data_IF_091817668124
#
_entry.id   IF_091817668124
#
_cell.length_a   1.000
_cell.length_b   1.000
_cell.length_c   1.000
_cell.angle_alpha   90.00
_cell.angle_beta   90.00
_cell.angle_gamma   90.00
#
_symmetry.space_group_name_H-M   'P 1'
#
loop_
_entity.id
_entity.type
_entity.pdbx_description
1 polymer ?
#
# COMPACT_ATOMS: atom_id res chain seq x y z
N UNK A 1 -16.12 -8.32 22.97
CA UNK A 1 -15.09 -7.57 22.23
C UNK A 1 -13.85 -8.26 21.39
N UNK A 2 -13.79 -8.81 20.52
CA UNK A 2 -12.68 -9.05 20.18
C UNK A 2 -11.32 -8.01 19.79
N UNK A 3 -10.00 -8.80 19.91
CA UNK A 3 -8.95 -7.99 20.06
C UNK A 3 -7.89 -8.18 18.77
N UNK A 4 -8.08 -7.17 17.86
CA UNK A 4 -6.84 -8.01 17.00
C UNK A 4 -5.85 -6.88 17.08
N UNK A 5 -3.84 -7.53 16.64
CA UNK A 5 -3.06 -7.00 16.71
C UNK A 5 -2.57 -6.74 15.16
N UNK A 6 -2.60 -5.91 14.32
CA UNK A 6 -1.87 -5.71 13.19
C UNK A 6 -0.33 -5.05 13.15
N UNK A 7 0.29 -5.79 12.52
CA UNK A 7 1.76 -5.21 12.61
C UNK A 7 2.20 -5.19 11.28
N UNK A 8 2.30 -3.80 11.80
CA UNK A 8 2.85 -2.64 9.96
C UNK A 8 1.91 -2.10 9.96
N UNK A 9 2.16 -0.92 9.87
CA UNK A 9 1.42 0.55 9.00
C UNK A 9 1.49 1.00 7.73
N UNK A 10 1.99 -0.11 7.15
CA UNK A 10 1.55 -0.17 5.50
C UNK A 10 0.71 0.14 5.52
N UNK A 11 0.19 0.51 3.50
CA UNK A 11 -1.08 0.48 3.33
C UNK A 11 -1.84 -0.87 3.52
N UNK A 12 -1.19 -1.96 3.45
CA UNK A 12 -2.21 -3.20 3.78
C UNK A 12 -2.77 -3.17 5.47
N UNK A 13 -2.18 -3.08 6.48
CA UNK A 13 -1.89 -2.98 7.59
C UNK A 13 -3.10 -1.57 7.43
N UNK A 14 -2.99 -0.41 7.34
CA UNK A 14 -3.25 0.95 7.48
C UNK A 14 -5.25 0.34 6.77
N UNK A 15 -5.54 0.09 5.34
CA UNK A 15 -6.60 -0.65 4.86
C UNK A 15 -7.31 -1.63 5.93
N UNK A 16 -7.01 -2.18 6.43
CA UNK A 16 -7.44 -3.30 7.56
C UNK A 16 -7.91 -2.61 8.53
N UNK A 17 -7.03 -1.77 8.94
CA UNK A 17 -7.78 -0.91 10.17
C UNK A 17 -9.15 -0.14 10.01
N UNK A 18 -8.80 0.26 8.67
CA UNK A 18 -9.97 1.14 8.05
C UNK A 18 -11.07 0.13 8.19
N UNK A 19 -11.14 -0.77 7.71
CA UNK A 19 -12.41 -1.77 7.71
C UNK A 19 -13.12 -2.20 9.24
N UNK A 20 -11.86 -2.45 10.01
CA UNK A 20 -12.56 -3.09 11.42
C UNK A 20 -12.51 -1.71 12.28
N UNK A 21 -12.73 -0.84 11.88
CA UNK A 21 -13.11 1.02 12.38
C UNK A 21 -14.17 0.36 12.17
N UNK A 22 -15.33 0.29 11.07
CA UNK A 22 -16.65 -0.04 11.06
C UNK A 22 -16.87 -0.75 11.65
N UNK A 23 -16.46 -1.57 12.60
CA UNK A 23 -17.50 -2.68 13.48
C UNK A 23 -17.44 -2.72 15.06
N UNK A 24 -17.71 -2.20 15.13
CA UNK A 24 -17.86 -2.02 16.92
C UNK A 24 -17.52 -3.30 17.85
N UNK A 25 -17.82 -4.31 17.11
CA UNK A 25 -17.37 -5.89 18.04
C UNK A 25 -15.98 -5.82 17.92
N UNK A 26 -14.84 -4.98 17.19
CA UNK A 26 -13.72 -5.91 16.82
C UNK A 26 -12.60 -4.19 17.70
N UNK A 27 -12.23 -4.49 18.46
CA UNK A 27 -10.57 -3.56 19.18
C UNK A 27 -10.01 -3.95 17.95
N UNK A 28 -8.75 -3.23 17.90
CA UNK A 28 -7.50 -3.67 17.28
C UNK A 28 -6.38 -2.50 17.31
N UNK A 29 -5.40 -2.66 17.68
CA UNK A 29 -3.94 -2.10 17.61
C UNK A 29 -3.11 -2.39 16.50
N UNK A 30 -2.53 -1.18 15.91
CA UNK A 30 -1.56 -0.87 14.91
C UNK A 30 -0.17 -1.56 15.84
N UNK A 31 0.51 -2.15 15.27
CA UNK A 31 2.39 -2.08 16.00
C UNK A 31 2.91 -1.67 15.07
N UNK A 32 3.67 -0.36 14.71
CA UNK A 32 5.13 0.00 13.44
C UNK A 32 5.97 0.02 14.54
N UNK A 33 7.02 -0.13 13.93
CA UNK A 33 8.79 -0.47 14.09
C UNK A 33 9.46 0.68 14.07
N UNK A 34 8.47 1.82 13.19
CA UNK A 34 9.17 3.45 12.45
C UNK A 34 8.79 4.00 13.81
N UNK A 35 9.42 5.20 14.23
CA UNK A 35 9.06 6.38 14.92
C UNK A 35 7.92 7.21 14.80
N UNK A 36 7.82 6.91 13.37
CA UNK A 36 6.65 7.94 11.93
C UNK A 36 6.68 7.08 11.11
N UNK A 37 5.54 7.56 10.15
CA UNK A 37 5.31 6.94 8.98
C UNK A 37 6.11 8.25 8.36
N UNK A 38 6.96 8.04 7.46
CA UNK A 38 7.81 9.12 6.08
C UNK A 38 6.69 9.32 5.29
N UNK A 39 5.72 10.50 5.59
CA UNK A 39 4.58 10.74 4.27
C UNK A 39 5.73 11.79 2.94
N UNK A 40 7.03 11.83 3.18
CA UNK A 40 7.64 12.65 2.40
C UNK A 40 8.05 11.76 1.27
N UNK A 41 8.32 10.24 1.27
CA UNK A 41 8.48 9.37 0.10
C UNK A 41 7.38 9.39 -1.11
N UNK A 42 7.75 10.16 -2.09
CA UNK A 42 7.05 10.77 -2.57
C UNK A 42 6.77 10.01 -4.40
N UNK A 43 7.31 8.73 -4.75
CA UNK A 43 7.16 8.24 -5.63
C UNK A 43 5.61 7.60 -6.02
N UNK A 44 5.05 7.88 -7.34
CA UNK A 44 3.91 7.57 -7.56
C UNK A 44 3.51 5.89 -7.66
N UNK A 45 2.59 5.90 -7.49
CA UNK A 45 1.26 4.65 -7.89
C UNK A 45 0.33 4.54 -8.45
N UNK A 46 0.27 3.24 -8.99
CA UNK A 46 -1.18 3.51 -10.15
C UNK A 46 -1.94 2.34 -9.31
N UNK A 47 -3.44 2.76 -9.33
CA UNK A 47 -4.53 1.60 -8.71
C UNK A 47 -5.49 1.54 -9.91
N UNK A 48 -5.43 0.39 -10.18
CA UNK A 48 -6.80 0.09 -11.15
C UNK A 48 -7.75 -0.01 -10.25
N UNK A 49 -9.28 -0.33 -11.11
CA UNK A 49 -10.47 0.06 -10.72
C UNK A 49 -10.69 -1.00 -9.75
N UNK A 50 -10.45 -2.17 -9.80
CA UNK A 50 -10.48 -3.22 -8.50
C UNK A 50 -9.57 -2.91 -7.21
N UNK A 51 -8.96 -1.87 -7.31
CA UNK A 51 -8.29 -1.64 -5.75
C UNK A 51 -8.63 -0.40 -5.76
N UNK A 52 -9.25 0.51 -6.20
CA UNK A 52 -9.77 2.02 -6.36
C UNK A 52 -11.86 1.58 -5.51
N UNK A 53 -12.35 0.30 -6.10
CA UNK A 53 -13.27 -0.06 -5.48
C UNK A 53 -13.20 -0.96 -3.95
N UNK A 54 -12.62 -1.59 -3.70
CA UNK A 54 -11.45 -1.71 -2.04
C UNK A 54 -11.60 -0.33 -1.40
N UNK A 55 -10.79 0.32 -1.82
CA UNK A 55 -10.69 1.88 -1.26
C UNK A 55 -11.92 2.87 -1.25
N UNK A 56 -12.83 2.68 -1.96
CA UNK A 56 -13.90 3.47 -1.83
C UNK A 56 -15.06 2.78 -0.63
N UNK A 57 -14.35 1.66 -0.36
CA UNK A 57 -15.32 1.38 0.60
C UNK A 57 -15.00 1.96 2.47
N UNK A 58 -13.63 2.09 2.45
CA UNK A 58 -12.80 3.18 3.48
C UNK A 58 -13.25 4.49 2.92
N UNK A 59 -13.70 5.11 2.21
CA UNK A 59 -13.78 6.22 1.75
C UNK A 59 -13.39 7.34 0.78
N UNK A 60 -12.67 6.23 -0.08
CA UNK A 60 -11.47 7.17 -0.88
C UNK A 60 -12.14 8.31 -2.17
N UNK A 61 -13.41 7.78 -2.32
CA UNK A 61 -14.24 7.99 -3.12
C UNK A 61 -14.26 9.90 -3.08
N UNK A 62 -13.86 9.81 -1.28
CA UNK A 62 -13.94 11.29 -1.08
C UNK A 62 -12.36 11.94 -1.20
N UNK A 63 -11.80 11.67 -1.45
CA UNK A 63 -10.16 12.36 -1.81
C UNK A 63 -10.36 13.52 -2.84
N UNK A 64 -9.36 14.45 -2.18
CA UNK A 64 -9.57 16.07 -2.73
C UNK A 64 -9.30 15.45 -4.58
N UNK A 65 -9.62 15.71 -4.85
CA UNK A 65 -9.37 15.78 -6.79
C UNK A 65 -7.93 16.56 -7.22
N UNK A 66 -7.46 17.37 -6.18
CA UNK A 66 -6.21 17.73 -6.36
C UNK A 66 -4.94 17.06 -5.99
N UNK A 67 -5.26 15.81 -5.71
CA UNK A 67 -4.36 14.97 -4.84
C UNK A 67 -4.45 13.45 -5.98
N UNK A 68 -5.07 13.41 -6.57
CA UNK A 68 -5.26 12.19 -7.53
C UNK A 68 -5.16 12.85 -8.75
N UNK A 69 -4.83 11.76 -10.18
CA UNK A 69 -4.98 11.85 -11.29
C UNK A 69 -6.05 10.65 -12.13
N UNK A 70 -6.26 10.52 -12.75
CA UNK A 70 -7.19 9.77 -13.72
C UNK A 70 -6.75 9.99 -15.62
N UNK A 71 -5.47 8.82 -15.40
CA UNK A 71 -4.96 8.82 -17.01
C UNK A 71 -6.46 7.66 -17.77
N UNK A 72 -6.18 8.65 -18.68
CA UNK A 72 -7.41 7.87 -19.83
C UNK A 72 -6.96 6.68 -20.58
N UNK A 73 -5.85 6.37 -20.62
CA UNK A 73 -4.81 5.87 -21.81
C UNK A 73 -3.23 5.06 -21.60
N UNK A 74 -3.14 3.44 -21.05
CA UNK A 74 -1.77 3.44 -21.44
C UNK A 74 -1.18 3.11 -23.02
N UNK A 75 -0.53 3.98 -22.74
CA UNK A 75 0.43 3.54 -24.42
C UNK A 75 1.86 3.31 -24.46
N UNK A 76 1.55 2.05 -25.24
CA UNK A 76 3.07 1.21 -25.69
C UNK A 76 3.98 1.59 -26.52
N UNK A 77 5.16 1.63 -25.88
CA UNK A 77 6.27 2.50 -27.59
C UNK A 77 7.55 1.21 -27.61
N UNK A 78 7.77 1.25 -28.41
CA UNK A 78 9.78 0.90 -28.09
C UNK A 78 10.14 1.70 -27.65
N UNK A 79 11.47 1.36 -26.93
CA UNK A 79 12.35 2.31 -26.11
C UNK A 79 13.32 2.87 -27.43
N UNK A 80 13.69 1.92 -28.29
CA UNK A 80 14.88 2.74 -29.08
C UNK A 80 14.28 3.78 -29.87
N UNK A 81 13.01 4.11 -30.42
CA UNK A 81 12.79 4.53 -32.09
C UNK A 81 11.42 5.40 -31.26
N UNK A 82 10.64 5.05 -29.71
CA UNK A 82 9.55 5.71 -29.54
C UNK A 82 8.26 5.37 -30.74
N UNK A 83 8.46 4.14 -31.63
CA UNK A 83 7.41 3.59 -32.35
C UNK A 83 6.18 3.47 -31.24
N UNK A 84 5.20 3.66 -31.72
CA UNK A 84 3.62 3.26 -30.58
C UNK A 84 3.86 1.60 -31.42
N UNK A 85 3.34 0.82 -30.18
CA UNK A 85 3.12 -0.75 -31.04
C UNK A 85 1.51 -0.69 -30.22
N UNK A 86 0.92 -0.23 -29.11
CA UNK A 86 -0.18 -0.37 -29.05
C UNK A 86 -0.35 1.01 -28.00
N UNK A 87 -1.99 0.68 -27.73
CA UNK A 87 -2.89 1.70 -26.69
C UNK A 87 -3.80 1.03 -25.64
N UNK A 88 -3.74 0.77 -24.54
CA UNK A 88 -4.87 0.79 -23.70
C UNK A 88 -5.72 1.44 -23.31
N UNK A 89 -7.41 1.52 -23.73
CA UNK A 89 -8.42 2.34 -23.56
C UNK A 89 -8.83 2.27 -22.26
N UNK A 90 -7.83 2.79 -20.86
CA UNK A 90 -9.28 2.55 -19.61
C UNK A 90 -10.26 3.35 -19.01
N UNK A 91 -11.12 3.74 -20.01
CA UNK A 91 -12.42 4.37 -19.81
C UNK A 91 -13.35 2.60 -20.34
N UNK A 92 -12.55 1.74 -20.54
CA UNK A 92 -13.26 0.49 -20.78
C UNK A 92 -13.51 -0.15 -19.60
N UNK A 93 -12.72 0.35 -18.71
CA UNK A 93 -12.59 -0.75 -17.20
C UNK A 93 -13.25 0.42 -16.04
N UNK A 94 -12.95 1.81 -16.37
CA UNK A 94 -14.04 2.97 -16.02
C UNK A 94 -15.24 2.78 -15.57
N UNK A 95 -16.10 2.90 -14.64
CA UNK A 95 -16.91 3.24 -13.95
C UNK A 95 -17.33 4.26 -13.57
N UNK A 96 -18.27 4.74 -12.96
CA UNK A 96 -18.81 6.28 -12.39
C UNK A 96 -18.23 6.36 -10.92
N UNK A 97 -18.02 5.28 -10.22
CA UNK A 97 -17.56 5.40 -8.60
C UNK A 97 -15.85 4.69 -9.12
N UNK A 98 -15.62 3.98 -9.99
CA UNK A 98 -14.38 3.47 -9.86
C UNK A 98 -13.65 3.11 -11.06
N UNK A 99 -12.63 4.24 -10.59
CA UNK A 99 -11.64 5.10 -12.02
C UNK A 99 -10.40 4.93 -11.83
N UNK A 100 -9.46 4.19 -12.81
CA UNK A 100 -8.33 4.28 -12.90
C UNK A 100 -7.27 5.24 -12.35
N UNK A 101 -6.73 5.43 -11.27
CA UNK A 101 -6.00 6.29 -10.44
C UNK A 101 -4.75 5.91 -10.07
N UNK A 102 -3.71 7.67 -10.58
CA UNK A 102 -2.43 7.69 -10.69
C UNK A 102 -2.34 8.75 -9.09
N UNK A 103 -1.40 8.79 -7.84
CA UNK A 103 -1.16 9.29 -7.35
C UNK A 103 0.10 8.91 -6.39
N UNK A 104 0.80 9.80 -5.49
CA UNK A 104 1.98 9.53 -4.62
C UNK A 104 1.49 8.89 -3.89
N UNK A 105 2.33 7.86 -3.40
CA UNK A 105 2.11 6.67 -2.29
C UNK A 105 1.91 7.72 -1.01
N UNK A 106 2.99 8.73 -0.65
CA UNK A 106 2.66 9.40 0.28
C UNK A 106 0.89 10.00 0.47
N UNK A 107 0.50 10.11 -0.07
CA UNK A 107 -1.28 10.75 -0.22
C UNK A 107 -2.10 9.82 -0.09
N UNK A 108 -2.01 8.49 -0.51
CA UNK A 108 -2.72 7.25 0.36
C UNK A 108 -2.40 6.93 1.21
N UNK A 109 -1.59 7.21 1.89
CA UNK A 109 -0.60 6.56 3.33
C UNK A 109 -1.79 7.22 4.34
N UNK A 110 -1.47 9.14 3.47
CA UNK A 110 -2.09 9.80 4.38
C UNK A 110 -3.52 9.80 4.31
N UNK A 111 -4.10 9.18 3.19
CA UNK A 111 -5.90 9.02 3.38
C UNK A 111 -5.84 8.03 4.44
N UNK A 112 -5.04 6.80 4.01
CA UNK A 112 -5.56 5.86 5.20
C UNK A 112 -5.24 6.05 6.69
N UNK A 113 -4.28 6.70 7.47
CA UNK A 113 -4.16 7.12 8.45
C UNK A 113 -4.71 8.01 8.80
N UNK A 114 -5.58 8.84 8.31
CA UNK A 114 -5.76 10.29 8.63
C UNK A 114 -7.28 9.67 9.37
N UNK A 115 -7.80 8.75 9.03
CA UNK A 115 -9.23 8.11 9.36
C UNK A 115 -8.79 7.09 10.92
N UNK A 116 -7.85 6.92 11.22
CA UNK A 116 -7.49 5.89 12.58
C UNK A 116 -7.10 6.70 13.71
N UNK A 117 -7.76 6.58 15.17
CA UNK A 117 -7.60 7.30 15.96
C UNK A 117 -5.89 7.02 16.08
N UNK A 118 -5.38 8.07 16.66
CA UNK A 118 -3.96 8.22 17.64
C UNK A 118 -3.73 6.94 17.78
N UNK A 119 -4.15 6.86 19.30
CA UNK A 119 -4.23 5.73 20.19
C UNK A 119 -4.56 4.36 19.91
N UNK A 120 -4.72 4.32 18.45
CA UNK A 120 -5.00 2.85 17.76
C UNK A 120 -3.18 2.49 17.20
N UNK A 121 -2.17 3.29 17.12
CA UNK A 121 -1.27 3.33 16.42
C UNK A 121 -0.17 3.53 17.63
N UNK A 122 0.89 2.19 18.17
CA UNK A 122 1.72 1.92 18.90
C UNK A 122 3.16 1.93 17.60
N UNK A 123 3.45 3.46 17.75
CA UNK A 123 5.07 3.43 17.22
C UNK A 123 6.28 3.01 17.57
N UNK A 124 7.16 2.77 17.52
CA UNK A 124 8.56 2.53 17.99
C UNK A 124 8.25 1.17 18.35
N UNK A 125 7.15 0.02 17.97
CA UNK A 125 7.14 -1.65 18.15
C UNK A 125 7.53 -2.59 17.16
N UNK A 126 8.94 -2.60 17.42
CA UNK A 126 9.16 -4.31 16.48
C UNK A 126 8.86 -5.32 17.14
N UNK A 127 7.81 -5.79 16.81
CA UNK A 127 7.27 -7.23 17.47
C UNK A 127 8.17 -8.11 17.42
N UNK A 128 9.15 -8.66 17.53
CA UNK A 128 9.71 -9.60 18.24
C UNK A 128 9.43 -11.35 17.85
N UNK A 129 8.41 -11.44 19.10
CA UNK A 129 8.02 -12.35 19.51
C UNK A 129 6.47 -12.76 19.49
N UNK A 130 6.14 -13.93 19.21
CA UNK A 130 4.53 -13.95 19.17
C UNK A 130 4.59 -15.37 19.73
N UNK A 131 3.88 -15.59 20.80
CA UNK A 131 3.42 -16.98 21.67
C UNK A 131 2.26 -17.10 21.77
N UNK A 132 1.78 -18.54 21.36
CA UNK A 132 0.00 -19.06 21.39
C UNK A 132 -0.45 -19.43 21.94
N UNK A 133 -0.67 -19.50 22.73
CA UNK A 133 -1.50 -19.77 24.24
C UNK A 133 -2.70 -19.46 23.74
N UNK A 134 -3.85 -19.54 24.70
CA UNK A 134 -5.50 -19.00 24.84
C UNK A 134 -5.53 -17.89 24.04
N UNK A 135 -5.00 -16.89 24.35
CA UNK A 135 -4.41 -16.00 23.17
C UNK A 135 -3.33 -15.64 23.09
N UNK A 136 -2.79 -15.02 22.23
CA UNK A 136 -1.52 -14.73 21.26
C UNK A 136 -1.16 -13.48 21.31
N UNK A 137 0.05 -13.76 23.00
CA UNK A 137 0.48 -12.50 23.09
C UNK A 137 1.83 -12.41 22.09
N UNK A 138 1.64 -11.36 22.14
CA UNK A 138 2.96 -10.33 21.28
C UNK A 138 4.20 -9.61 22.18
N UNK A 139 5.42 -9.68 21.90
CA UNK A 139 6.52 -8.67 22.72
C UNK A 139 7.06 -8.28 21.58
N UNK A 140 7.58 -6.74 22.29
CA UNK A 140 8.24 -5.69 21.97
C UNK A 140 8.99 -4.90 22.91
N UNK A 141 10.35 -5.00 22.62
CA UNK A 141 11.03 -4.44 24.06
C UNK A 141 11.17 -4.78 25.24
N UNK A 142 10.64 -4.08 25.83
CA UNK A 142 10.08 -4.88 27.35
C UNK A 142 8.41 -4.76 27.76
N UNK A 143 7.84 -4.43 26.27
CA UNK A 143 6.74 -4.55 26.25
C UNK A 143 5.73 -5.96 25.90
N UNK A 144 4.89 -6.10 26.33
CA UNK A 144 3.98 -7.74 25.79
C UNK A 144 2.31 -7.56 26.09
N UNK A 145 1.72 -7.64 24.93
CA UNK A 145 -0.27 -7.73 24.65
C UNK A 145 -0.76 -8.67 24.29
N UNK A 146 -1.61 -9.09 24.58
CA UNK A 146 -2.59 -10.23 24.19
C UNK A 146 -3.76 -9.92 23.55
N UNK A 147 -3.81 -10.70 22.28
CA UNK A 147 -5.04 -10.43 21.37
C UNK A 147 -5.95 -12.07 20.88
N UNK A 148 -7.21 -12.11 20.91
CA UNK A 148 -7.94 -13.07 20.14
C UNK A 148 -6.97 -13.01 18.73
N UNK A 149 -6.23 -12.35 18.32
CA UNK A 149 -6.28 -12.52 16.64
C UNK A 149 -4.84 -11.36 16.51
N UNK A 150 -4.29 -12.19 15.25
CA UNK A 150 -3.08 -11.13 14.64
C UNK A 150 -2.81 -11.44 13.16
N UNK A 151 -2.30 -10.47 12.83
CA UNK A 151 -2.55 -9.99 11.06
C UNK A 151 -1.35 -9.51 11.29
N UNK A 152 -0.66 -9.98 10.33
CA UNK A 152 1.01 -9.57 9.85
C UNK A 152 0.94 -8.86 9.20
N UNK A 153 1.50 -7.93 8.55
CA UNK A 153 1.08 -6.81 7.41
C UNK A 153 2.48 -5.93 7.54
N UNK A 154 3.61 -6.44 7.54
CA UNK A 154 5.10 -6.19 8.00
C UNK A 154 5.97 -5.81 7.03
N UNK A 155 5.12 -6.52 5.46
CA UNK A 155 5.80 -6.02 4.07
C UNK A 155 6.85 -7.77 4.26
N UNK A 156 7.30 -7.79 2.53
CA UNK A 156 8.30 -8.71 2.23
C UNK A 156 9.03 -9.25 3.35
N UNK A 157 9.63 -8.13 3.95
CA UNK A 157 10.97 -8.72 5.04
C UNK A 157 10.72 -9.17 5.97
N UNK A 158 9.11 -9.65 6.19
CA UNK A 158 8.88 -10.09 7.64
C UNK A 158 9.46 -10.95 8.01
N UNK A 159 9.95 -10.63 9.58
CA UNK A 159 10.25 -11.71 10.20
C UNK A 159 9.37 -12.27 11.00
N UNK A 160 8.22 -12.14 11.48
CA UNK A 160 7.36 -12.95 11.61
C UNK A 160 6.68 -14.07 11.26
N UNK A 161 6.82 -13.71 10.01
CA UNK A 161 6.51 -15.03 8.74
C UNK A 161 6.73 -16.27 8.95
N UNK A 162 7.85 -16.18 9.70
CA UNK A 162 8.48 -17.96 10.27
C UNK A 162 8.17 -18.00 11.38
N UNK A 163 7.46 -17.51 12.21
CA UNK A 163 6.88 -17.72 13.48
C UNK A 163 5.95 -18.56 13.29
N UNK A 164 5.49 -18.06 12.29
CA UNK A 164 3.79 -18.66 12.05
C UNK A 164 3.56 -19.78 10.95
N UNK A 165 4.46 -19.94 10.21
CA UNK A 165 5.22 -20.93 9.21
C UNK A 165 5.77 -21.49 9.41
N UNK A 166 5.50 -23.09 9.37
CA UNK A 166 7.24 -23.56 9.61
C UNK A 166 7.92 -23.45 8.24
N UNK A 167 7.60 -23.00 7.21
CA UNK A 167 8.15 -22.47 5.89
C UNK A 167 9.28 -21.54 6.27
N UNK A 168 11.00 -21.08 6.70
CA UNK A 168 11.86 -20.25 6.19
C UNK A 168 11.93 -19.75 5.07
N UNK A 169 10.99 -19.14 4.59
CA UNK A 169 10.47 -18.53 3.41
C UNK A 169 10.84 -16.88 3.54
N UNK A 170 12.43 -16.62 2.87
CA UNK A 170 13.89 -16.00 2.31
C UNK A 170 12.89 -15.11 1.25
N UNK A 171 12.86 -13.96 1.23
CA UNK A 171 13.05 -13.17 0.14
C UNK A 171 14.35 -13.91 -0.76
N UNK A 172 13.30 -14.11 -2.27
CA UNK A 172 14.67 -14.40 -3.33
C UNK A 172 14.90 -13.14 -4.34
N UNK A 173 16.28 -12.81 -4.38
CA UNK A 173 16.17 -12.17 -5.78
C UNK A 173 16.12 -12.36 -6.94
N UNK A 174 15.37 -11.73 -7.54
CA UNK A 174 14.60 -12.67 -9.03
C UNK A 174 15.76 -11.73 -10.06
N UNK A 175 17.05 -10.98 -9.87
CA UNK A 175 17.61 -10.35 -10.61
C UNK A 175 16.97 -9.10 -11.23
N UNK A 176 15.79 -8.60 -11.14
CA UNK A 176 15.44 -7.15 -11.55
C UNK A 176 15.42 -6.24 -10.25
N UNK A 177 15.69 -4.82 -10.66
CA UNK A 177 15.79 -3.75 -9.89
C UNK A 177 14.99 -2.66 -10.47
N UNK A 178 14.07 -2.31 -9.51
CA UNK A 178 12.89 -1.19 -10.18
C UNK A 178 14.12 0.37 -9.03
N UNK A 179 14.23 1.07 -10.41
CA UNK A 179 14.95 2.19 -9.90
C UNK A 179 13.50 3.16 -10.57
N UNK A 180 13.05 4.63 -9.39
CA UNK A 180 12.01 5.69 -9.18
C UNK A 180 12.28 7.04 -8.84
N UNK A 181 11.89 7.76 -10.01
CA UNK A 181 11.59 9.30 -9.54
C UNK A 181 10.50 10.13 -9.90
N UNK A 182 10.51 11.19 -9.20
CA UNK A 182 9.69 12.02 -9.64
C UNK A 182 10.71 13.36 -10.46
N UNK A 183 9.86 13.85 -11.38
CA UNK A 183 10.56 15.10 -12.47
C UNK A 183 9.11 15.82 -12.44
N UNK A 184 9.45 16.90 -12.43
CA UNK A 184 8.75 18.14 -12.84
C UNK A 184 8.34 18.07 -14.16
N UNK A 185 7.11 18.50 -14.82
CA UNK A 185 6.75 18.24 -16.34
C UNK A 185 5.23 18.94 -16.11
N UNK A 186 5.10 20.06 -17.16
CA UNK A 186 4.17 20.86 -17.10
C UNK A 186 2.75 20.25 -18.15
N UNK A 187 3.23 19.07 -18.33
CA UNK A 187 1.54 18.26 -19.29
C UNK A 187 1.90 17.35 -18.86
N UNK A 188 0.08 16.91 -18.58
CA UNK A 188 -0.26 15.75 -18.01
C UNK A 188 -0.45 14.92 -18.83
N UNK A 189 0.46 13.26 -19.39
CA UNK A 189 0.14 12.55 -20.09
C UNK A 189 -0.58 11.93 -19.83
N UNK A 190 -0.82 10.70 -20.40
CA UNK A 190 -1.70 9.51 -19.88
C UNK A 190 -0.03 8.55 -19.26
N UNK A 191 -0.33 7.35 -18.91
CA UNK A 191 0.69 6.32 -18.32
C UNK A 191 1.15 6.05 -19.98
N UNK A 192 2.99 6.19 -20.04
CA UNK A 192 3.06 5.66 -21.04
C UNK A 192 4.35 4.53 -20.51
N UNK A 193 4.15 3.56 -21.70
CA UNK A 193 5.15 2.44 -21.21
C UNK A 193 6.18 2.11 -22.25
N UNK A 194 7.60 1.99 -22.03
CA UNK A 194 8.40 2.34 -22.86
C UNK A 194 9.44 0.60 -22.92
N UNK A 195 9.60 0.01 -24.22
CA UNK A 195 9.72 -1.36 -23.71
C UNK A 195 10.52 -1.10 -24.77
N UNK A 196 11.90 -1.81 -23.33
CA UNK A 196 13.26 -2.55 -24.05
C UNK A 196 13.56 -3.80 -24.24
N UNK A 197 14.39 -4.41 -24.98
CA UNK A 197 14.91 -5.84 -24.42
C UNK A 197 14.75 -6.70 -23.32
N UNK A 198 15.66 -5.69 -22.66
CA UNK A 198 16.09 -6.49 -20.99
C UNK A 198 15.52 -5.79 -19.76
N UNK A 199 14.01 -4.18 -20.20
CA UNK A 199 13.85 -3.11 -19.47
C UNK A 199 12.75 -2.75 -19.80
N UNK A 200 11.72 -2.22 -19.11
CA UNK A 200 11.10 -1.19 -19.51
C UNK A 200 10.95 0.37 -18.52
N UNK A 201 10.64 1.03 -19.25
CA UNK A 201 10.47 2.23 -18.21
C UNK A 201 9.03 2.62 -18.28
N UNK A 202 8.42 3.06 -17.36
CA UNK A 202 6.95 3.89 -16.85
C UNK A 202 7.11 5.04 -16.56
N UNK A 203 5.93 6.29 -17.02
CA UNK A 203 5.95 7.59 -16.95
C UNK A 203 4.67 7.78 -16.40
N UNK A 204 4.18 8.26 -15.46
CA UNK A 204 2.75 8.91 -15.64
C UNK A 204 2.59 9.57 -14.33
N UNK A 205 1.40 10.85 -14.84
CA UNK A 205 1.19 11.78 -13.82
C UNK A 205 1.23 11.56 -12.70
N UNK A 206 1.29 12.54 -11.51
CA UNK A 206 0.93 12.22 -10.36
C UNK A 206 1.18 13.57 -10.03
N UNK A 207 -0.07 14.30 -8.45
CA UNK A 207 -0.35 14.76 -7.93
C UNK A 207 0.36 15.67 -7.14
#
# INVERSE_FOLDING_TARGET
MKKVAIVGAGISGLYLANELNKNTEIDYKIFEKKDYLNLNEGYGIQLSVNSINLLNKVGFKNISASDVYYPTKVNFFQANNIKKICEIDLKQFNNENDRYTTLKRSTLIKFLIDNIPEEKIQFKADIQNIEYNEKIKISWDNNNESFDYIVIADGVFSKLKSQISNNHLNPIFNGNIALRANLKQHEKDNISVFMGSNFHYVTYPVN
#
